data_IF_303696143950
#
_entry.id   IF_303696143950
#
_cell.length_a   1.000
_cell.length_b   1.000
_cell.length_c   1.000
_cell.angle_alpha   90.00
_cell.angle_beta   90.00
_cell.angle_gamma   90.00
#
_symmetry.space_group_name_H-M   'P 1'
#
loop_
_entity.id
_entity.type
_entity.pdbx_description
1 polymer ?
2 non-polymer ?
3 water ?
#
# COMPACT_ATOMS: atom_id res chain seq x y z
N UNK A 1 10.77 -0.50 14.32
CA UNK A 1 9.71 -1.56 14.31
C UNK A 1 8.68 -1.35 15.40
N UNK A 2 7.83 -2.36 15.65
CA UNK A 2 7.80 -3.67 14.99
C UNK A 2 7.32 -3.59 13.55
N UNK A 3 8.06 -4.21 12.63
CA UNK A 3 7.64 -4.30 11.24
C UNK A 3 6.53 -5.34 11.12
N UNK A 4 5.32 -4.85 10.88
CA UNK A 4 4.14 -5.70 10.75
C UNK A 4 4.05 -6.36 9.38
N UNK A 5 2.83 -6.39 8.84
CA UNK A 5 2.59 -7.04 7.55
C UNK A 5 3.22 -6.29 6.40
N UNK A 6 3.88 -7.05 5.54
CA UNK A 6 4.47 -6.52 4.34
C UNK A 6 3.76 -7.16 3.16
N UNK A 7 3.45 -6.33 2.17
CA UNK A 7 2.82 -6.78 0.95
C UNK A 7 3.65 -6.30 -0.23
N UNK A 8 3.43 -6.95 -1.37
CA UNK A 8 4.06 -6.55 -2.61
C UNK A 8 3.00 -6.11 -3.60
N UNK A 9 3.26 -4.99 -4.27
CA UNK A 9 2.38 -4.52 -5.32
C UNK A 9 2.35 -5.48 -6.51
N UNK A 10 1.14 -5.81 -6.95
CA UNK A 10 0.93 -6.65 -8.12
C UNK A 10 0.92 -5.84 -9.41
N UNK A 11 0.63 -4.54 -9.30
CA UNK A 11 0.45 -3.65 -10.44
C UNK A 11 0.97 -2.27 -10.06
N UNK A 12 1.25 -1.44 -11.06
CA UNK A 12 1.47 -0.03 -10.82
C UNK A 12 0.18 0.63 -10.33
N UNK A 13 0.32 1.69 -9.55
CA UNK A 13 -0.82 2.49 -9.13
C UNK A 13 -0.41 3.96 -9.09
N UNK A 14 -1.21 4.82 -9.72
CA UNK A 14 -1.00 6.26 -9.72
C UNK A 14 -2.00 6.92 -8.78
N UNK A 15 -1.51 7.72 -7.83
CA UNK A 15 -2.41 8.40 -6.91
C UNK A 15 -3.32 9.36 -7.66
N UNK A 16 -4.57 9.43 -7.23
CA UNK A 16 -5.55 10.34 -7.82
C UNK A 16 -5.89 11.49 -6.86
N UNK A 17 -5.43 11.40 -5.62
CA UNK A 17 -5.58 12.48 -4.65
C UNK A 17 -4.49 12.35 -3.59
N UNK A 18 -4.42 13.35 -2.71
CA UNK A 18 -3.34 13.48 -1.74
C UNK A 18 -3.31 12.36 -0.71
N UNK A 19 -4.42 11.65 -0.53
CA UNK A 19 -4.46 10.57 0.44
C UNK A 19 -3.90 9.26 -0.08
N UNK A 20 -3.74 9.16 -1.40
CA UNK A 20 -3.35 7.90 -2.03
C UNK A 20 -1.85 7.84 -2.29
N UNK A 21 -1.31 6.62 -2.15
CA UNK A 21 0.05 6.35 -2.60
C UNK A 21 0.15 6.31 -4.12
N UNK A 22 1.36 6.52 -4.63
CA UNK A 22 1.74 6.04 -5.97
C UNK A 22 2.84 5.01 -5.78
N UNK A 23 2.78 3.92 -6.54
CA UNK A 23 3.80 2.89 -6.45
C UNK A 23 3.87 2.11 -7.75
N UNK A 24 4.94 1.33 -7.86
CA UNK A 24 5.15 0.50 -9.04
C UNK A 24 5.02 -0.97 -8.72
N UNK A 25 4.65 -1.75 -9.74
CA UNK A 25 4.59 -3.19 -9.64
C UNK A 25 5.86 -3.73 -9.00
N UNK A 26 5.69 -4.62 -8.02
CA UNK A 26 6.79 -5.26 -7.32
C UNK A 26 7.31 -4.51 -6.11
N UNK A 27 6.87 -3.26 -5.91
CA UNK A 27 7.30 -2.50 -4.74
C UNK A 27 6.71 -3.10 -3.46
N UNK A 28 7.44 -2.97 -2.37
CA UNK A 28 6.99 -3.40 -1.05
C UNK A 28 6.24 -2.25 -0.36
N UNK A 29 5.17 -2.61 0.36
CA UNK A 29 4.43 -1.67 1.18
C UNK A 29 4.27 -2.30 2.58
N UNK A 30 4.52 -1.51 3.60
CA UNK A 30 4.31 -1.92 4.99
C UNK A 30 2.90 -1.50 5.37
N UNK A 31 1.99 -2.46 5.57
CA UNK A 31 0.57 -2.16 5.80
C UNK A 31 0.35 -1.86 7.27
N UNK A 32 -0.12 -0.66 7.56
CA UNK A 32 -0.27 -0.19 8.93
C UNK A 32 -1.73 0.01 9.36
N UNK A 33 -2.68 0.02 8.42
CA UNK A 33 -4.10 0.11 8.77
C UNK A 33 -4.94 -0.56 7.71
N UNK A 34 -5.91 -1.35 8.15
CA UNK A 34 -6.85 -2.01 7.28
C UNK A 34 -8.24 -1.53 7.65
N UNK A 35 -9.04 -1.23 6.64
CA UNK A 35 -10.42 -0.83 6.84
C UNK A 35 -11.27 -1.56 5.81
N UNK A 36 -12.55 -1.71 6.09
CA UNK A 36 -13.46 -2.26 5.09
C UNK A 36 -13.57 -1.27 3.94
N UNK A 37 -13.86 -1.80 2.75
CA UNK A 37 -14.13 -0.96 1.59
C UNK A 37 -13.10 -1.07 0.47
N UNK A 38 -12.03 -1.83 0.67
CA UNK A 38 -11.05 -2.11 -0.39
C UNK A 38 -9.84 -1.19 -0.45
N UNK A 39 -9.73 -0.27 0.51
CA UNK A 39 -8.58 0.61 0.63
C UNK A 39 -7.92 0.41 1.98
N UNK A 40 -6.60 0.18 1.96
CA UNK A 40 -5.77 0.03 3.16
C UNK A 40 -4.73 1.15 3.18
N UNK A 41 -4.10 1.34 4.34
CA UNK A 41 -3.08 2.37 4.50
C UNK A 41 -1.74 1.71 4.77
N UNK A 42 -0.67 2.27 4.21
CA UNK A 42 0.64 1.74 4.48
C UNK A 42 1.74 2.69 4.09
N UNK A 43 2.97 2.26 4.34
CA UNK A 43 4.15 3.06 4.07
C UNK A 43 4.91 2.47 2.90
N UNK A 44 5.24 3.34 1.95
CA UNK A 44 5.92 2.97 0.72
C UNK A 44 6.94 4.04 0.40
N UNK A 45 8.19 3.64 0.16
CA UNK A 45 9.24 4.62 -0.13
C UNK A 45 9.19 5.84 0.80
N UNK A 46 9.02 5.59 2.10
CA UNK A 46 9.07 6.64 3.12
C UNK A 46 7.84 7.53 3.26
N UNK A 47 6.76 7.19 2.56
CA UNK A 47 5.52 7.97 2.61
C UNK A 47 4.37 7.07 3.01
N UNK A 48 3.43 7.61 3.80
CA UNK A 48 2.25 6.87 4.21
C UNK A 48 1.05 7.32 3.40
N UNK A 49 0.21 6.39 2.99
CA UNK A 49 -0.98 6.71 2.22
C UNK A 49 -1.83 5.49 1.98
N UNK A 50 -2.94 5.71 1.28
CA UNK A 50 -3.93 4.67 1.04
C UNK A 50 -3.76 4.06 -0.35
N UNK A 51 -4.15 2.80 -0.47
CA UNK A 51 -3.98 2.08 -1.72
C UNK A 51 -5.03 0.97 -1.81
N UNK A 52 -5.31 0.50 -3.05
CA UNK A 52 -6.30 -0.58 -3.18
C UNK A 52 -5.77 -1.91 -2.67
N UNK A 53 -6.48 -2.54 -1.76
CA UNK A 53 -6.01 -3.82 -1.20
C UNK A 53 -5.88 -4.90 -2.26
N UNK A 54 -6.72 -4.86 -3.30
CA UNK A 54 -6.62 -5.86 -4.36
C UNK A 54 -5.41 -5.64 -5.29
N UNK A 55 -4.65 -4.55 -5.08
CA UNK A 55 -3.43 -4.33 -5.86
C UNK A 55 -2.19 -4.94 -5.22
N UNK A 56 -2.33 -5.64 -4.10
CA UNK A 56 -1.17 -6.18 -3.38
C UNK A 56 -1.41 -7.63 -2.99
N UNK A 57 -0.31 -8.30 -2.66
CA UNK A 57 -0.36 -9.65 -2.07
C UNK A 57 0.64 -9.74 -0.93
N UNK A 58 0.31 -10.49 0.12
CA UNK A 58 1.21 -10.56 1.27
C UNK A 58 2.43 -11.41 0.95
N UNK A 59 3.58 -10.98 1.44
CA UNK A 59 4.82 -11.74 1.30
C UNK A 59 5.46 -11.99 2.67
X LIG B 1 10.66 -2.38 -9.77
X LIG B 1 9.60 -3.22 -8.32
X LIG B 1 10.81 -4.14 -10.66
X LIG B 1 11.74 -1.56 -11.20
X LIG B 1 10.53 -0.62 -8.87
X LIG B 1 12.32 -2.75 -8.75
X LIG B 1 9.02 -1.99 -10.81
X LIG B 1 9.15 -4.08 -8.68
X LIG B 1 8.87 -2.56 -8.00
X LIG B 1 10.23 -3.46 -7.52
X LIG B 1 10.07 -4.27 -11.33
X LIG B 1 11.75 -4.22 -11.12
X LIG B 1 10.77 -4.90 -9.92
X LIG B 1 11.27 -0.71 -11.56
X LIG B 1 12.66 -1.31 -10.80
X LIG B 1 11.85 -2.24 -11.98
X LIG B 1 9.70 -0.10 -9.28
X LIG B 1 10.40 -0.74 -7.87
X LIG B 1 11.39 -0.07 -9.08
X LIG B 1 12.09 -3.44 -7.95
X LIG B 1 13.04 -3.10 -9.32
X LIG B 1 12.62 -1.86 -8.25
X LIG B 1 9.27 -1.46 -11.66
X LIG B 1 8.58 -2.89 -11.09
X LIG B 1 8.36 -1.44 -10.22
#
# INVERSE_FOLDING_TARGET
>A
GPLGSVVRAKFNFQQTNEDELSFSKGDVIHVTRVEEGGWWEGTHNGRTGWFPSNYVREI
>B hetero
1 NCO CO N1 N2 N3 N4 N5 N6 HN11 HN12 HN13 HN21 HN22 HN23 HN31 HN32 HN33 HN41 HN42 HN43 HN51 HN52 HN53 HN61 HN62 HN63
#
